data_IF_494013708451
#
_entry.id   IF_494013708451
#
_cell.length_a   1.000
_cell.length_b   1.000
_cell.length_c   1.000
_cell.angle_alpha   90.00
_cell.angle_beta   90.00
_cell.angle_gamma   90.00
#
_symmetry.space_group_name_H-M   'P 1'
#
loop_
_entity.id
_entity.type
_entity.pdbx_description
1 polymer ?
#
# COMPACT_ATOMS: atom_id res chain seq x y z
N UNK A 1 2.05 -32.22 -4.84
CA UNK A 1 1.74 -31.70 -3.41
C UNK A 1 2.40 -30.16 -3.50
N UNK A 2 1.45 -29.77 -3.05
CA UNK A 2 1.77 -28.01 -2.14
C UNK A 2 2.88 -28.03 -1.53
N UNK A 3 3.91 -27.33 -1.32
CA UNK A 3 4.09 -27.23 -0.39
C UNK A 3 4.51 -25.53 0.09
N UNK A 4 4.39 -25.41 1.60
CA UNK A 4 4.33 -24.16 1.84
C UNK A 4 5.45 -23.87 2.65
N UNK A 5 6.72 -22.57 2.94
CA UNK A 5 7.24 -22.54 4.02
C UNK A 5 7.06 -21.70 5.25
N UNK A 6 7.22 -22.03 6.30
CA UNK A 6 7.01 -21.24 7.74
C UNK A 6 8.56 -21.50 8.37
N UNK A 7 8.65 -20.14 8.58
CA UNK A 7 10.33 -20.18 9.60
C UNK A 7 11.02 -20.59 8.65
N UNK A 8 11.36 -20.88 7.71
CA UNK A 8 12.40 -21.42 6.91
C UNK A 8 12.14 -22.87 6.35
N UNK A 9 11.87 -23.05 7.36
CA UNK A 9 11.26 -24.69 7.09
C UNK A 9 10.32 -25.29 5.82
N UNK A 10 10.20 -26.05 4.92
CA UNK A 10 9.00 -26.69 4.38
C UNK A 10 8.22 -27.81 4.39
N UNK A 11 7.05 -27.42 4.10
CA UNK A 11 6.32 -28.89 4.70
C UNK A 11 5.11 -29.22 3.45
N UNK A 12 5.09 -29.70 3.25
CA UNK A 12 3.71 -30.43 2.23
C UNK A 12 2.81 -30.54 3.06
N UNK A 13 1.75 -29.49 2.33
CA UNK A 13 0.02 -28.93 2.34
C UNK A 13 -0.78 -30.29 2.53
N UNK A 14 -0.49 -31.59 2.08
CA UNK A 14 -1.22 -32.83 2.35
C UNK A 14 -0.76 -33.33 3.67
N UNK A 15 -0.10 -33.35 3.83
CA UNK A 15 0.39 -33.75 5.59
C UNK A 15 -0.32 -32.66 6.00
N UNK A 16 -0.32 -31.71 6.25
CA UNK A 16 -1.05 -31.19 7.24
C UNK A 16 -2.28 -31.29 7.92
N UNK A 17 -2.65 -31.29 9.37
CA UNK A 17 -3.75 -31.69 9.47
C UNK A 17 -4.95 -30.82 9.57
N UNK A 18 -6.21 -30.93 9.39
CA UNK A 18 -7.59 -30.21 8.74
C UNK A 18 -7.24 -28.83 9.38
N UNK A 19 -7.19 -28.92 11.00
CA UNK A 19 -6.97 -27.77 11.89
C UNK A 19 -6.11 -27.04 11.63
N UNK A 20 -4.48 -27.18 10.70
CA UNK A 20 -3.36 -26.43 10.51
C UNK A 20 -3.40 -25.51 9.16
N UNK A 21 -4.48 -26.41 8.37
CA UNK A 21 -5.03 -26.01 7.11
C UNK A 21 -6.45 -24.46 7.28
N UNK A 22 -6.54 -24.94 8.75
CA UNK A 22 -7.95 -24.01 8.27
C UNK A 22 -7.30 -22.52 9.39
N UNK A 23 -6.16 -22.83 10.15
CA UNK A 23 -5.58 -21.55 10.87
C UNK A 23 -4.69 -20.47 9.93
N UNK A 24 -4.24 -21.92 8.58
CA UNK A 24 -3.16 -21.33 7.59
C UNK A 24 -4.33 -20.49 6.68
N UNK A 25 -5.10 -20.62 6.43
CA UNK A 25 -6.28 -20.28 5.52
C UNK A 25 -6.34 -18.55 6.38
N UNK A 26 -6.78 -18.88 7.65
CA UNK A 26 -6.80 -17.29 8.28
C UNK A 26 -5.82 -16.80 8.33
N UNK A 27 -4.42 -17.19 8.69
CA UNK A 27 -3.62 -16.35 8.44
C UNK A 27 -3.50 -15.49 7.16
N UNK A 28 -3.40 -16.46 5.88
CA UNK A 28 -3.13 -16.12 4.51
C UNK A 28 -4.36 -14.40 4.60
N UNK A 29 -5.77 -14.72 5.19
CA UNK A 29 -7.15 -13.73 5.46
C UNK A 29 -6.29 -12.84 5.76
N UNK A 30 -5.89 -12.89 7.48
CA UNK A 30 -5.01 -12.02 8.10
C UNK A 30 -4.03 -10.88 7.25
N UNK A 31 -3.17 -11.81 6.59
CA UNK A 31 -1.87 -11.03 5.69
C UNK A 31 -2.81 -10.53 4.57
N UNK A 32 -3.64 -10.40 3.94
CA UNK A 32 -3.92 -9.78 2.71
C UNK A 32 -4.55 -8.56 3.31
N UNK A 33 -5.22 -8.28 4.44
CA UNK A 33 -5.97 -7.62 4.56
C UNK A 33 -5.17 -6.26 5.28
N UNK A 34 -3.84 -7.09 5.95
CA UNK A 34 -2.75 -6.19 6.44
C UNK A 34 -1.94 -5.28 5.38
N UNK A 35 -2.04 -6.14 3.98
CA UNK A 35 -1.77 -5.59 2.95
C UNK A 35 -2.05 -4.96 2.84
N UNK A 36 -3.87 -4.54 2.00
CA UNK A 36 -4.91 -3.84 1.58
C UNK A 36 -4.56 -2.73 2.53
N UNK A 37 -4.60 -2.71 3.39
CA UNK A 37 -4.37 -1.69 5.08
C UNK A 37 -3.29 -0.72 4.64
N UNK A 38 -2.24 -1.67 4.33
CA UNK A 38 -0.57 -0.60 3.83
C UNK A 38 -1.24 0.17 2.51
N UNK A 39 -1.61 -0.33 1.72
CA UNK A 39 -1.35 0.02 0.35
C UNK A 39 -2.35 1.10 0.80
N UNK A 40 -3.82 1.69 1.60
CA UNK A 40 -4.15 2.50 1.86
C UNK A 40 -3.70 3.87 2.43
N UNK A 41 -2.89 3.29 3.51
CA UNK A 41 -2.12 3.88 4.44
C UNK A 41 -0.96 5.09 3.72
N UNK A 42 -0.26 4.36 2.26
CA UNK A 42 0.74 4.98 1.54
C UNK A 42 -0.25 5.87 0.61
N UNK A 43 -1.38 5.43 0.17
CA UNK A 43 -1.76 6.44 -0.50
C UNK A 43 -2.77 7.92 0.60
N UNK A 44 -3.04 7.48 1.46
CA UNK A 44 -3.52 8.92 2.26
C UNK A 44 -2.27 9.77 2.66
N UNK A 45 -1.25 9.22 3.07
CA UNK A 45 0.51 9.77 3.08
C UNK A 45 0.72 10.45 1.93
N UNK A 46 1.27 10.07 0.72
CA UNK A 46 0.58 10.71 -0.43
C UNK A 46 0.00 11.95 -0.28
N UNK A 47 -1.53 11.89 -0.15
CA UNK A 47 -2.59 12.76 -0.48
C UNK A 47 -2.39 13.70 0.69
N UNK A 48 -1.87 13.25 1.54
CA UNK A 48 -1.56 14.50 3.12
C UNK A 48 -0.28 15.50 2.79
N UNK A 49 1.19 15.04 2.01
CA UNK A 49 2.33 15.65 2.01
C UNK A 49 1.59 16.69 1.03
N UNK A 50 0.93 16.39 -0.11
CA UNK A 50 0.08 17.01 -1.33
C UNK A 50 -0.67 18.46 -0.83
N UNK A 51 -1.25 18.01 0.14
CA UNK A 51 -2.06 19.01 0.68
C UNK A 51 -1.32 19.79 1.95
N UNK A 52 0.05 19.31 2.94
CA UNK A 52 0.53 20.11 2.93
C UNK A 52 1.62 20.87 1.77
N UNK A 53 2.13 20.81 1.09
CA UNK A 53 2.82 21.50 0.07
C UNK A 53 1.76 22.56 -0.53
N UNK A 54 0.74 22.20 -0.67
CA UNK A 54 -0.86 23.24 -1.13
C UNK A 54 -0.55 23.92 -0.07
N UNK A 55 -1.12 23.94 1.31
CA UNK A 55 -0.65 24.76 2.31
C UNK A 55 0.34 25.80 2.25
N UNK A 56 1.06 25.29 1.93
CA UNK A 56 2.52 26.05 2.15
C UNK A 56 2.99 26.98 0.91
N UNK A 57 2.54 26.73 -0.18
CA UNK A 57 2.42 27.63 -1.12
C UNK A 57 1.13 28.94 -1.09
N UNK A 58 0.05 28.33 -0.32
CA UNK A 58 -0.79 29.54 -0.22
C UNK A 58 -0.32 29.98 0.89
N UNK A 59 0.33 29.61 1.84
CA UNK A 59 0.62 31.06 3.02
C UNK A 59 1.61 31.10 2.61
N UNK A 60 3.10 31.02 1.87
CA UNK A 60 4.31 31.72 1.34
C UNK A 60 3.75 32.48 -0.18
N UNK A 61 3.20 32.51 -0.92
CA UNK A 61 2.99 33.06 -2.32
C UNK A 61 1.47 33.75 -2.01
N UNK A 62 0.31 33.66 -1.51
CA UNK A 62 -0.69 34.06 -1.19
C UNK A 62 -1.91 33.91 -2.49
N UNK A 63 -1.24 32.53 -3.06
CA UNK A 63 -1.81 32.74 -4.22
C UNK A 63 -2.56 30.90 -3.90
N UNK A 64 -3.82 30.89 -4.56
CA UNK A 64 -4.44 29.29 -4.56
C UNK A 64 -3.33 28.71 -5.80
N UNK A 65 -2.91 27.36 -5.59
CA UNK A 65 -2.27 26.58 -6.35
C UNK A 65 -2.94 26.37 -8.04
N UNK A 66 -2.94 27.18 -8.65
CA UNK A 66 -2.95 27.33 -10.12
C UNK A 66 -3.14 25.72 -10.64
N UNK A 67 -3.26 25.00 -11.35
CA UNK A 67 -3.85 23.80 -11.41
C UNK A 67 -2.59 22.99 -12.15
N UNK A 68 -1.65 23.49 -12.27
CA UNK A 68 -0.50 22.81 -13.05
C UNK A 68 0.40 22.33 -12.31
N UNK A 69 0.31 21.03 -12.46
CA UNK A 69 0.94 19.77 -12.44
C UNK A 69 2.07 19.69 -11.02
N UNK A 70 0.78 18.97 -9.89
CA UNK A 70 1.55 18.24 -8.44
C UNK A 70 2.59 17.18 -8.78
N UNK A 71 3.67 18.07 -9.28
CA UNK A 71 4.83 16.73 -9.13
C UNK A 71 5.39 16.16 -8.08
N UNK A 72 4.94 15.09 -8.12
CA UNK A 72 5.27 13.91 -7.03
C UNK A 72 6.84 13.33 -7.49
N UNK A 73 7.70 14.27 -6.93
CA UNK A 73 9.39 13.56 -7.01
C UNK A 73 9.08 11.98 -5.92
N UNK A 74 9.80 11.32 -6.43
CA UNK A 74 9.56 10.03 -5.86
C UNK A 74 8.45 8.74 -5.88
N UNK A 75 7.27 9.45 -6.75
CA UNK A 75 6.90 8.64 -7.39
C UNK A 75 6.55 7.99 -8.78
N UNK A 76 7.75 7.44 -9.18
CA UNK A 76 7.96 6.87 -10.60
C UNK A 76 6.92 7.27 -11.66
N UNK A 77 7.59 8.21 -12.19
CA UNK A 77 6.79 8.98 -13.80
C UNK A 77 4.96 9.84 -13.12
N UNK A 78 5.57 11.07 -13.64
CA UNK A 78 3.78 11.76 -13.65
C UNK A 78 3.06 11.34 -13.88
N UNK A 79 1.82 11.20 -12.72
CA UNK A 79 1.00 10.53 -13.15
C UNK A 79 0.30 11.61 -14.08
N UNK A 80 0.26 11.43 -15.38
CA UNK A 80 -0.09 12.28 -16.21
C UNK A 80 -2.05 11.46 -16.14
N UNK A 81 -2.76 12.30 -15.78
CA UNK A 81 -5.15 12.11 -16.23
C UNK A 81 -4.38 12.60 -17.36
N UNK A 82 -4.54 11.62 -18.30
CA UNK A 82 -5.26 11.91 -19.65
C UNK A 82 -6.75 12.86 -19.48
N UNK A 83 -6.99 13.75 -20.57
CA UNK A 83 -7.99 14.46 -20.63
C UNK A 83 -9.83 13.74 -20.96
#
# INVERSE_FOLDING_TARGET
MATITIDGKEYDVETLSDETKAQLGSLQYVDSELARLQARAAALQTARMAYGRAIKQTLEEGIAPEEDEVSIEGLGDSIQFDD
#
